data_IF_069022054695
#
_entry.id   IF_069022054695
#
_cell.length_a   1.000
_cell.length_b   1.000
_cell.length_c   1.000
_cell.angle_alpha   90.00
_cell.angle_beta   90.00
_cell.angle_gamma   90.00
#
_symmetry.space_group_name_H-M   'P 1'
#
loop_
_entity.id
_entity.type
_entity.pdbx_description
1 polymer ?
#
# COMPACT_ATOMS: atom_id res chain seq x y z
N UNK A 1 12.21 12.94 -3.43
CA UNK A 1 13.54 13.78 -2.87
C UNK A 1 14.66 13.57 -3.79
N UNK A 2 15.09 12.58 -3.99
CA UNK A 2 16.31 12.69 -5.20
C UNK A 2 15.95 13.04 -6.80
N UNK A 3 14.72 12.51 -6.99
CA UNK A 3 13.86 13.02 -8.17
C UNK A 3 13.93 14.49 -8.09
N UNK A 4 13.88 15.05 -7.29
CA UNK A 4 14.23 16.49 -6.78
C UNK A 4 15.51 17.41 -7.44
N UNK A 5 16.22 16.59 -6.80
CA UNK A 5 17.91 16.68 -6.77
C UNK A 5 18.15 16.77 -8.15
N UNK A 6 17.92 15.19 -8.86
CA UNK A 6 18.40 15.68 -10.27
C UNK A 6 17.82 16.46 -11.09
N UNK A 7 16.37 17.17 -11.18
CA UNK A 7 15.72 18.14 -11.61
C UNK A 7 16.55 18.98 -11.66
N UNK A 8 17.58 19.23 -10.51
CA UNK A 8 18.30 20.78 -10.43
C UNK A 8 19.26 20.69 -11.07
N UNK A 9 19.84 19.02 -11.56
CA UNK A 9 20.93 18.70 -12.23
C UNK A 9 21.07 18.98 -13.97
N UNK A 10 19.49 18.88 -14.70
CA UNK A 10 19.04 18.63 -15.65
C UNK A 10 20.10 19.51 -16.28
N UNK A 11 20.34 20.40 -16.22
CA UNK A 11 21.11 21.65 -17.65
C UNK A 11 22.14 21.36 -17.29
N UNK A 12 23.19 20.87 -16.17
CA UNK A 12 24.20 20.84 -16.13
C UNK A 12 25.28 19.12 -16.87
N UNK A 13 24.15 18.51 -16.64
CA UNK A 13 24.99 16.54 -16.68
C UNK A 13 23.98 16.17 -17.68
N UNK A 14 24.82 15.61 -18.98
CA UNK A 14 24.33 15.27 -20.02
C UNK A 14 23.06 13.91 -19.73
N UNK A 15 23.29 12.90 -18.45
CA UNK A 15 22.68 12.03 -18.31
C UNK A 15 21.61 12.45 -16.77
N UNK A 16 21.43 13.16 -16.75
CA UNK A 16 20.48 13.64 -15.67
C UNK A 16 19.13 13.82 -15.74
N UNK A 17 18.85 13.86 -16.90
CA UNK A 17 17.74 13.84 -17.95
C UNK A 17 16.77 12.42 -17.70
N UNK A 18 17.71 10.81 -17.51
CA UNK A 18 17.22 9.39 -17.81
C UNK A 18 15.76 9.39 -16.18
N UNK A 19 16.67 10.11 -15.10
CA UNK A 19 15.72 10.58 -13.74
C UNK A 19 14.62 11.18 -14.16
N UNK A 20 14.27 11.63 -15.61
CA UNK A 20 12.60 12.59 -15.68
C UNK A 20 12.00 11.40 -16.11
N UNK A 21 12.27 10.22 -16.97
CA UNK A 21 11.66 9.11 -17.49
C UNK A 21 10.76 8.51 -15.95
N UNK A 22 9.55 7.93 -16.15
CA UNK A 22 8.51 7.56 -15.34
C UNK A 22 8.27 6.10 -14.87
N UNK A 23 8.91 5.48 -15.96
CA UNK A 23 9.62 3.69 -15.89
C UNK A 23 11.01 3.83 -15.57
N UNK A 24 11.96 4.51 -15.86
CA UNK A 24 13.08 4.62 -14.80
C UNK A 24 12.64 4.59 -13.65
N UNK A 25 12.31 5.53 -12.93
CA UNK A 25 12.24 5.85 -11.91
C UNK A 25 11.59 4.82 -11.02
N UNK A 26 10.33 4.02 -11.66
CA UNK A 26 9.39 2.98 -11.46
C UNK A 26 10.83 1.74 -11.07
N UNK A 27 11.27 1.66 -12.09
CA UNK A 27 12.38 1.13 -11.57
C UNK A 27 13.73 0.93 -10.73
N UNK A 28 14.14 2.17 -10.71
CA UNK A 28 14.80 2.25 -9.65
C UNK A 28 14.00 1.94 -8.19
N UNK A 29 12.79 3.19 -8.06
CA UNK A 29 11.94 2.69 -6.65
C UNK A 29 11.84 0.94 -6.51
N UNK A 30 11.40 0.16 -7.49
CA UNK A 30 11.20 -1.27 -6.72
C UNK A 30 12.86 -2.37 -6.68
N UNK A 31 13.51 -1.67 -6.97
CA UNK A 31 15.34 -1.87 -7.12
C UNK A 31 15.67 -1.61 -5.38
N UNK A 32 15.10 -0.12 -5.42
CA UNK A 32 15.44 0.56 -3.80
C UNK A 32 14.87 -0.07 -2.87
N UNK A 33 13.63 -0.64 -2.88
CA UNK A 33 13.04 -1.08 -2.50
C UNK A 33 13.47 -2.73 -1.67
N UNK A 34 13.82 -3.03 -3.04
CA UNK A 34 14.66 -4.47 -2.74
C UNK A 34 16.06 -4.57 -1.91
N UNK A 35 16.53 -3.82 -2.59
CA UNK A 35 17.86 -3.27 -1.65
C UNK A 35 17.94 -2.90 -0.02
N UNK A 36 16.73 -2.19 0.31
CA UNK A 36 16.86 -1.91 1.46
C UNK A 36 16.19 -3.02 2.42
N UNK A 37 14.98 -3.81 1.51
CA UNK A 37 14.83 -4.64 2.48
C UNK A 37 15.93 -6.01 2.59
N UNK A 38 16.88 -6.18 1.75
CA UNK A 38 17.83 -7.25 1.79
C UNK A 38 18.98 -6.81 2.86
N UNK A 39 19.22 -5.53 2.53
CA UNK A 39 20.32 -4.98 3.72
C UNK A 39 19.73 -4.46 5.19
N UNK A 40 18.47 -4.14 5.11
CA UNK A 40 17.85 -3.71 6.49
C UNK A 40 16.87 -5.26 7.40
N UNK A 41 16.77 -6.41 6.15
CA UNK A 41 15.96 -7.41 6.86
C UNK A 41 16.90 -8.42 7.80
N UNK A 42 17.93 -8.59 7.57
CA UNK A 42 18.68 -9.72 8.37
C UNK A 42 19.17 -8.80 9.76
N UNK A 43 19.26 -7.69 10.03
CA UNK A 43 18.65 -6.72 11.21
C UNK A 43 17.66 -6.19 12.03
N UNK A 44 16.49 -6.27 11.00
CA UNK A 44 15.61 -6.06 11.69
C UNK A 44 14.96 -7.70 12.19
N UNK A 45 15.21 -8.94 11.57
CA UNK A 45 14.82 -10.14 11.95
C UNK A 45 15.90 -10.56 13.03
N UNK A 46 16.67 -10.16 13.24
CA UNK A 46 17.50 -10.83 14.42
C UNK A 46 17.50 -9.73 15.78
N UNK A 47 17.20 -8.51 15.84
CA UNK A 47 16.44 -8.26 16.62
C UNK A 47 14.98 -8.43 17.29
N UNK A 48 14.28 -8.87 16.40
CA UNK A 48 13.36 -9.44 16.55
C UNK A 48 13.30 -11.18 16.87
N UNK A 49 13.96 -11.95 16.55
CA UNK A 49 14.73 -12.89 17.31
C UNK A 49 14.60 -12.70 19.09
N UNK A 50 15.31 -11.70 18.82
CA UNK A 50 16.20 -11.49 20.50
C UNK A 50 15.10 -11.15 21.77
N UNK A 51 14.15 -10.65 21.12
CA UNK A 51 13.12 -10.31 21.84
C UNK A 51 11.70 -11.38 22.21
N UNK A 52 12.08 -12.43 21.54
CA UNK A 52 11.10 -13.44 21.59
C UNK A 52 9.79 -13.52 21.35
N UNK A 53 9.97 -12.08 20.06
CA UNK A 53 8.46 -11.96 20.14
C UNK A 53 8.24 -13.40 18.50
N UNK A 54 7.72 -14.41 19.18
CA UNK A 54 6.99 -15.92 18.58
C UNK A 54 5.54 -15.61 18.68
N UNK A 55 4.66 -16.30 17.64
CA UNK A 55 3.66 -15.93 17.38
C UNK A 55 2.83 -17.14 18.84
N UNK A 56 2.05 -16.08 19.53
CA UNK A 56 1.68 -17.07 20.99
C UNK A 56 -0.04 -18.05 19.92
N UNK A 57 0.75 -19.39 19.94
CA UNK A 57 -0.30 -20.31 19.48
C UNK A 57 -1.18 -20.69 20.33
N UNK A 58 -2.65 -19.97 19.43
CA UNK A 58 -4.19 -20.06 20.03
C UNK A 58 -4.24 -21.68 20.05
N UNK A 59 -4.97 -22.58 21.29
CA UNK A 59 -5.42 -23.38 22.07
C UNK A 59 -6.26 -24.10 20.41
N UNK A 60 -6.94 -23.52 20.05
CA UNK A 60 -8.34 -23.48 18.50
C UNK A 60 -7.87 -23.77 17.64
N UNK A 61 -6.29 -24.56 17.61
CA UNK A 61 -6.00 -25.05 15.94
C UNK A 61 -5.53 -26.67 15.85
N UNK A 62 -5.81 -26.79 14.52
CA UNK A 62 -5.52 -28.40 14.58
C UNK A 62 -3.68 -28.64 14.67
N UNK A 63 -3.84 -29.82 14.83
CA UNK A 63 -2.19 -30.28 15.43
C UNK A 63 -1.31 -29.96 14.37
N UNK A 64 -1.83 -30.02 13.24
CA UNK A 64 -0.54 -29.97 12.48
C UNK A 64 -0.02 -28.41 11.77
N UNK A 65 -0.61 -27.48 12.67
CA UNK A 65 -0.31 -26.71 12.33
C UNK A 65 0.96 -25.72 13.43
N UNK A 66 1.08 -27.02 14.47
CA UNK A 66 1.56 -26.62 15.54
C UNK A 66 3.30 -25.90 15.23
N UNK A 67 4.25 -26.01 14.47
CA UNK A 67 5.45 -26.03 14.41
C UNK A 67 5.99 -24.40 13.82
N UNK A 68 5.07 -23.55 14.05
CA UNK A 68 4.92 -22.26 13.40
C UNK A 68 5.68 -21.65 14.59
N UNK A 69 5.90 -22.17 15.83
CA UNK A 69 6.20 -21.73 17.00
C UNK A 69 7.41 -20.67 16.70
N UNK A 70 7.98 -19.53 16.47
CA UNK A 70 9.45 -18.74 16.30
C UNK A 70 9.48 -18.17 15.29
N UNK A 71 9.05 -17.81 14.23
CA UNK A 71 8.96 -17.15 13.52
C UNK A 71 8.58 -15.52 13.51
N UNK A 72 9.38 -14.37 13.77
CA UNK A 72 9.15 -13.30 14.23
C UNK A 72 8.46 -12.43 12.77
N UNK A 73 7.03 -12.10 13.57
CA UNK A 73 6.11 -11.41 12.71
C UNK A 73 6.03 -10.13 12.68
N UNK A 74 6.72 -9.76 11.89
CA UNK A 74 6.39 -7.87 12.02
C UNK A 74 7.33 -7.62 10.36
N UNK A 75 7.61 -8.37 9.30
CA UNK A 75 7.74 -8.65 8.21
C UNK A 75 6.66 -7.24 7.16
N UNK A 76 5.28 -6.90 7.87
CA UNK A 76 5.10 -5.70 7.20
C UNK A 76 5.36 -4.42 7.68
N UNK A 77 6.62 -4.05 9.01
CA UNK A 77 7.06 -3.08 9.18
C UNK A 77 8.17 -3.00 8.29
N UNK A 78 8.94 -4.23 8.00
CA UNK A 78 9.94 -4.19 6.89
C UNK A 78 9.75 -3.10 5.85
N UNK A 79 8.63 -3.63 4.97
CA UNK A 79 7.66 -3.24 3.91
C UNK A 79 7.11 -2.20 3.92
N UNK A 80 6.53 -1.58 4.83
CA UNK A 80 6.24 -0.25 5.27
C UNK A 80 7.62 1.10 5.17
N UNK A 81 8.39 0.67 5.62
CA UNK A 81 9.84 1.39 6.12
C UNK A 81 10.16 1.63 4.31
N UNK A 82 10.59 0.19 3.79
CA UNK A 82 11.00 0.13 2.43
C UNK A 82 10.56 0.60 1.25
N UNK A 83 9.06 0.37 1.20
CA UNK A 83 8.38 1.47 0.69
C UNK A 83 8.23 2.93 0.68
N UNK A 84 8.43 3.42 1.83
CA UNK A 84 8.04 4.56 2.28
C UNK A 84 9.23 5.30 1.24
N UNK A 85 10.30 4.75 2.03
CA UNK A 85 11.89 5.38 1.74
C UNK A 85 12.22 5.28 0.11
N UNK A 86 11.62 4.35 -0.08
CA UNK A 86 11.53 4.34 -1.98
C UNK A 86 10.96 4.54 -2.43
N UNK A 87 9.17 5.18 -2.51
CA UNK A 87 8.80 5.99 -2.69
C UNK A 87 9.27 7.65 -2.38
N UNK A 88 9.51 7.89 -0.85
CA UNK A 88 9.93 9.54 -1.18
C UNK A 88 10.98 9.64 -1.76
N UNK A 89 11.92 8.66 -2.11
CA UNK A 89 13.23 8.68 -3.06
C UNK A 89 13.15 9.47 -4.41
N UNK A 90 11.83 8.54 -5.25
CA UNK A 90 11.83 8.35 -6.62
C UNK A 90 10.30 9.33 -7.10
N UNK A 91 9.43 8.95 -5.95
CA UNK A 91 8.18 9.62 -6.64
C UNK A 91 8.10 11.17 -6.67
N UNK A 92 7.08 12.12 -7.52
CA UNK A 92 6.73 13.24 -7.09
C UNK A 92 6.30 14.06 -6.51
N UNK A 93 6.50 14.87 -5.11
CA UNK A 93 6.19 15.04 -4.09
C UNK A 93 5.05 15.81 -4.24
N UNK A 94 4.82 16.03 -5.51
CA UNK A 94 4.38 17.68 -5.93
C UNK A 94 2.77 17.02 -6.13
N UNK A 95 2.79 15.29 -6.25
CA UNK A 95 1.39 14.68 -6.95
C UNK A 95 1.00 14.50 -5.09
N UNK A 96 -0.29 15.13 -5.47
CA UNK A 96 -1.60 14.92 -4.31
C UNK A 96 -1.56 13.71 -3.67
N UNK A 97 -2.04 12.86 -4.97
CA UNK A 97 -2.31 11.25 -5.12
C UNK A 97 -0.95 10.44 -4.05
N UNK A 98 -0.23 10.66 -4.47
CA UNK A 98 1.19 9.90 -3.78
C UNK A 98 1.13 9.94 -2.33
N UNK A 99 0.45 11.08 -1.67
CA UNK A 99 0.95 11.48 -0.44
C UNK A 99 -0.76 10.51 0.33
N UNK A 100 -2.30 10.63 -0.73
CA UNK A 100 -3.37 10.48 -0.44
C UNK A 100 -2.49 8.43 -0.35
N UNK A 101 -2.24 7.73 -0.96
CA UNK A 101 -1.36 6.39 -1.25
C UNK A 101 -0.85 6.24 0.00
N UNK A 102 0.16 7.07 0.14
CA UNK A 102 1.07 7.17 1.25
C UNK A 102 0.49 7.34 2.64
N UNK A 103 -0.69 8.42 3.03
CA UNK A 103 -1.19 8.42 4.36
C UNK A 103 -1.79 7.29 4.26
N UNK A 104 -3.01 6.78 3.50
CA UNK A 104 -3.75 5.63 3.73
C UNK A 104 -2.85 4.06 4.10
N UNK A 105 -1.88 4.10 3.24
CA UNK A 105 -1.00 2.93 3.43
C UNK A 105 -0.38 2.95 4.82
N UNK A 106 -0.08 4.19 5.60
CA UNK A 106 0.92 4.40 6.53
C UNK A 106 -0.61 4.25 7.70
N UNK A 107 -1.52 4.50 7.66
CA UNK A 107 -2.54 4.78 8.82
C UNK A 107 -2.90 3.36 8.76
N UNK A 108 -3.52 2.82 7.84
CA UNK A 108 -3.45 0.83 8.00
C UNK A 108 -2.47 -0.07 8.50
N UNK A 109 -0.89 0.52 8.04
CA UNK A 109 -0.26 -0.22 8.62
C UNK A 109 -0.13 0.24 10.16
N UNK A 110 -0.07 1.51 10.61
CA UNK A 110 0.20 1.70 12.22
C UNK A 110 -0.87 1.30 12.96
N UNK A 111 -2.25 0.94 12.49
CA UNK A 111 -3.00 0.56 13.19
C UNK A 111 -2.99 -1.30 13.15
N UNK A 112 -2.14 -1.71 12.30
CA UNK A 112 -1.61 -2.99 11.94
C UNK A 112 -0.88 -3.63 13.22
N UNK A 113 0.38 -2.42 13.00
CA UNK A 113 1.58 -2.56 13.71
C UNK A 113 0.94 -2.34 15.13
N UNK A 114 0.08 -1.47 15.83
CA UNK A 114 -0.46 -1.76 16.93
C UNK A 114 -1.07 -3.10 17.56
N UNK A 115 -1.80 -3.31 16.69
CA UNK A 115 -2.50 -4.65 16.81
C UNK A 115 -1.42 -5.75 17.29
N UNK A 116 -0.25 -5.97 16.21
CA UNK A 116 1.11 -6.81 16.27
C UNK A 116 1.83 -6.38 18.04
N UNK A 117 1.85 -5.35 17.92
CA UNK A 117 2.56 -5.14 19.06
C UNK A 117 1.66 -5.24 20.36
N UNK A 118 -0.01 -5.06 20.02
CA UNK A 118 -0.84 -5.94 21.91
C UNK A 118 -0.52 -7.50 21.65
N UNK A 119 -0.41 -8.18 20.61
CA UNK A 119 -0.10 -9.90 20.39
C UNK A 119 0.74 -10.38 21.09
N UNK A 120 1.98 -9.49 20.46
CA UNK A 120 3.64 -10.33 20.56
C UNK A 120 4.56 -9.66 21.74
N UNK A 121 4.07 -8.38 22.17
CA UNK A 121 5.22 -7.53 23.02
C UNK A 121 4.59 -7.21 24.36
N UNK A 122 3.07 -7.05 24.41
CA UNK A 122 1.94 -6.94 25.54
C UNK A 122 1.37 -8.17 26.06
N UNK A 123 1.83 -9.53 24.79
CA UNK A 123 1.29 -10.61 25.11
C UNK A 123 -0.50 -10.98 25.09
N UNK A 124 -0.75 -10.03 24.68
CA UNK A 124 -2.48 -10.33 24.72
C UNK A 124 -2.93 -11.21 23.44
N UNK A 125 -3.46 -12.03 23.42
CA UNK A 125 -3.82 -13.13 22.30
C UNK A 125 -4.69 -12.48 21.50
N UNK A 126 -5.60 -11.59 22.18
CA UNK A 126 -7.25 -11.17 21.57
C UNK A 126 -6.73 -10.15 20.74
N UNK A 127 -5.34 -9.29 20.82
CA UNK A 127 -4.85 -7.75 20.33
C UNK A 127 -5.68 -6.91 20.48
N UNK A 128 -5.93 -6.25 19.63
CA UNK A 128 -6.66 -4.93 19.33
C UNK A 128 -7.92 -5.30 19.16
N UNK A 129 -9.07 -5.10 20.21
CA UNK A 129 -10.53 -5.59 20.39
C UNK A 129 -11.10 -5.32 19.12
N UNK A 130 -11.42 -5.78 17.86
CA UNK A 130 -12.30 -5.38 16.61
C UNK A 130 -13.43 -4.29 16.22
N UNK A 131 -13.79 -3.74 17.40
CA UNK A 131 -14.72 -2.51 17.86
C UNK A 131 -13.66 -1.16 17.31
N UNK A 132 -12.38 -1.75 17.85
CA UNK A 132 -11.66 -0.52 17.87
C UNK A 132 -10.36 -0.90 16.47
N UNK A 133 -10.17 -1.47 16.16
CA UNK A 133 -9.65 -1.64 15.04
C UNK A 133 -10.46 -1.49 13.47
N UNK A 134 -12.16 -1.69 13.60
CA UNK A 134 -12.59 -1.62 12.57
C UNK A 134 -12.98 0.21 13.01
N UNK A 135 -13.40 0.64 14.15
CA UNK A 135 -13.73 2.03 14.27
C UNK A 135 -11.98 3.10 13.58
N UNK A 136 -10.76 2.52 14.05
CA UNK A 136 -9.90 3.37 13.60
C UNK A 136 -9.58 2.78 12.03
N UNK A 137 -9.73 2.05 11.44
CA UNK A 137 -9.87 1.41 9.73
C UNK A 137 -11.12 2.59 9.20
N UNK A 138 -11.94 3.06 9.98
CA UNK A 138 -13.18 3.44 9.37
C UNK A 138 -13.05 5.08 9.05
N UNK A 139 -12.27 5.41 10.51
CA UNK A 139 -12.13 6.84 10.28
C UNK A 139 -10.70 7.09 9.62
N UNK A 140 -9.93 6.49 9.40
CA UNK A 140 -8.96 6.18 8.04
C UNK A 140 -9.25 6.29 6.83
N UNK A 141 -10.47 5.14 6.19
CA UNK A 141 -10.84 4.85 5.38
C UNK A 141 -11.84 6.00 4.48
N UNK A 142 -12.34 6.60 5.77
CA UNK A 142 -13.78 7.84 5.07
C UNK A 142 -12.94 9.24 5.04
N UNK A 143 -11.56 9.19 5.98
CA UNK A 143 -11.01 10.44 5.45
C UNK A 143 -10.12 10.39 4.15
N UNK A 144 -9.68 9.31 4.12
CA UNK A 144 -9.21 9.24 2.43
C UNK A 144 -9.75 9.09 1.74
N UNK A 145 -11.72 8.65 1.34
CA UNK A 145 -12.31 8.47 0.49
C UNK A 145 -12.91 10.46 0.37
N UNK A 146 -12.82 10.95 1.22
CA UNK A 146 -13.64 12.60 1.49
C UNK A 146 -12.16 13.21 0.80
N UNK A 147 -11.08 12.38 0.81
CA UNK A 147 -10.14 13.28 0.39
C UNK A 147 -10.24 13.33 -0.95
N UNK A 148 -10.52 11.93 -1.62
CA UNK A 148 -10.04 11.55 -3.01
C UNK A 148 -11.80 12.79 -3.40
N UNK A 149 -12.60 12.57 -3.12
CA UNK A 149 -13.69 13.32 -3.52
C UNK A 149 -13.47 14.69 -3.63
N UNK A 150 -12.83 15.28 -2.43
CA UNK A 150 -12.42 17.07 -2.56
C UNK A 150 -11.45 17.27 -3.55
N UNK A 151 -10.61 16.34 -3.73
CA UNK A 151 -9.12 16.96 -4.47
C UNK A 151 -10.10 16.68 -6.01
N UNK A 152 -10.47 15.47 -6.26
CA UNK A 152 -10.95 15.23 -7.69
C UNK A 152 -11.68 16.48 -8.41
N UNK A 153 -10.44 17.10 -9.79
CA UNK A 153 -10.86 18.22 -10.74
C UNK A 153 -11.66 17.91 -11.42
N UNK A 154 -11.60 17.09 -12.16
CA UNK A 154 -12.44 16.68 -13.37
C UNK A 154 -13.74 15.47 -12.78
N UNK A 155 -14.62 15.28 -13.51
CA UNK A 155 -15.81 14.98 -13.33
C UNK A 155 -15.42 13.19 -13.81
N UNK A 156 -14.33 12.34 -14.61
CA UNK A 156 -13.83 11.68 -14.85
C UNK A 156 -13.33 10.86 -13.43
N UNK A 157 -12.67 11.66 -12.62
CA UNK A 157 -12.49 11.28 -11.08
C UNK A 157 -13.57 10.66 -9.98
N UNK A 158 -14.83 10.90 -10.03
CA UNK A 158 -16.00 10.57 -9.01
C UNK A 158 -16.50 9.90 -10.10
N UNK A 159 -16.85 9.36 -11.28
CA UNK A 159 -17.90 8.84 -12.30
C UNK A 159 -17.50 7.01 -11.86
N UNK A 160 -18.55 6.50 -12.13
CA UNK A 160 -18.21 5.17 -11.35
C UNK A 160 -18.46 4.56 -13.20
N UNK A 161 -17.20 3.90 -13.45
CA UNK A 161 -16.95 3.29 -14.89
C UNK A 161 -17.15 1.55 -13.97
N UNK A 162 -17.67 1.18 -15.49
CA UNK A 162 -17.53 -0.66 -15.89
C UNK A 162 -16.84 -0.83 -16.50
N UNK A 163 -15.75 -1.78 -15.81
CA UNK A 163 -15.14 -2.58 -17.00
C UNK A 163 -15.73 -2.94 -18.15
N UNK A 164 -15.57 -3.73 -19.48
CA UNK A 164 -16.24 -4.08 -20.80
C UNK A 164 -17.26 -3.29 -21.28
N UNK A 165 -18.21 -2.50 -20.31
CA UNK A 165 -19.32 -1.66 -20.65
C UNK A 165 -18.98 -0.26 -21.03
N UNK A 166 -18.62 0.22 -22.27
CA UNK A 166 -17.30 1.61 -22.42
C UNK A 166 -18.48 2.36 -22.92
N UNK A 167 -19.90 2.12 -22.60
CA UNK A 167 -20.59 3.31 -23.11
C UNK A 167 -22.08 3.50 -21.48
N UNK A 168 -21.27 3.09 -20.29
CA UNK A 168 -21.57 3.08 -19.20
C UNK A 168 -20.61 3.79 -18.13
N UNK A 169 -21.35 4.83 -18.02
CA UNK A 169 -20.78 6.18 -16.75
C UNK A 169 -22.07 6.52 -15.98
N UNK A 170 -21.81 5.94 -14.95
CA UNK A 170 -22.84 6.77 -13.96
C UNK A 170 -21.44 7.60 -13.12
N UNK A 171 -22.24 9.18 -12.73
CA UNK A 171 -21.62 10.07 -12.10
C UNK A 171 -21.84 9.94 -10.64
N UNK A 172 -20.65 9.64 -9.97
CA UNK A 172 -21.58 9.41 -8.39
C UNK A 172 -21.57 10.72 -7.72
N UNK A 173 -22.48 10.63 -6.84
CA UNK A 173 -23.50 11.93 -5.97
C UNK A 173 -21.92 11.83 -4.73
N UNK A 174 -21.84 12.77 -3.95
CA UNK A 174 -20.60 12.75 -3.03
C UNK A 174 -20.91 11.57 -1.92
N UNK A 175 -22.03 11.33 -1.51
CA UNK A 175 -22.25 10.28 -1.07
C UNK A 175 -22.23 9.18 -1.26
N UNK A 176 -22.42 8.76 -2.72
CA UNK A 176 -22.09 7.42 -3.51
C UNK A 176 -20.62 7.17 -3.53
N UNK A 177 -19.78 8.50 -3.99
CA UNK A 177 -18.33 8.02 -4.32
C UNK A 177 -17.56 7.46 -2.63
N UNK A 178 -17.93 8.64 -1.86
CA UNK A 178 -17.54 8.21 -0.40
C UNK A 178 -18.07 7.24 -0.14
N UNK A 179 -18.73 6.49 0.03
CA UNK A 179 -19.77 5.05 0.46
C UNK A 179 -18.76 4.00 -0.33
N UNK A 180 -19.02 4.09 -1.29
CA UNK A 180 -18.19 2.71 -2.16
C UNK A 180 -16.58 3.31 -2.12
N UNK A 181 -16.06 4.11 -2.12
CA UNK A 181 -14.45 4.19 -1.84
C UNK A 181 -14.01 4.01 -0.22
N UNK A 182 -15.23 3.97 0.56
CA UNK A 182 -14.70 3.89 2.02
C UNK A 182 -15.16 2.14 2.10
N UNK A 183 -15.67 1.53 1.47
CA UNK A 183 -16.46 0.17 1.52
C UNK A 183 -14.86 -0.76 0.74
N UNK A 184 -14.62 -0.03 -0.72
CA UNK A 184 -13.34 -0.61 -0.70
C UNK A 184 -11.59 -0.52 -0.41
N UNK A 185 -11.68 0.36 0.37
CA UNK A 185 -10.43 0.48 1.25
C UNK A 185 -10.24 -0.42 2.79
N UNK A 186 -11.50 -0.37 3.66
CA UNK A 186 -11.55 -1.13 4.56
C UNK A 186 -12.10 -2.63 4.37
N UNK A 187 -13.02 -2.87 3.11
CA UNK A 187 -12.94 -4.18 2.91
C UNK A 187 -11.74 -4.69 2.24
N UNK A 188 -11.30 -4.07 1.47
CA UNK A 188 -9.82 -4.94 1.01
C UNK A 188 -8.72 -4.90 2.60
N UNK A 189 -8.68 -4.10 3.36
CA UNK A 189 -7.97 -4.52 3.95
C UNK A 189 -8.04 -5.79 4.69
N UNK A 190 -9.37 -5.66 5.11
CA UNK A 190 -9.71 -7.00 5.91
C UNK A 190 -9.64 -8.22 5.20
N UNK A 191 -10.07 -8.03 3.90
CA UNK A 191 -9.65 -9.26 3.17
C UNK A 191 -8.58 -9.79 2.68
N UNK A 192 -7.38 -9.08 2.56
CA UNK A 192 -5.96 -8.97 2.56
C UNK A 192 -5.46 -9.49 4.08
N UNK A 193 -5.74 -9.10 5.16
CA UNK A 193 -5.70 -9.66 6.60
C UNK A 193 -6.40 -11.37 6.89
N UNK A 194 -7.39 -11.64 6.05
CA UNK A 194 -8.03 -12.88 6.35
C UNK A 194 -7.65 -14.02 5.65
N UNK A 195 -6.85 -13.20 4.65
CA UNK A 195 -5.79 -14.13 3.74
C UNK A 195 -4.20 -14.30 4.08
N UNK A 196 -4.20 -13.54 5.00
CA UNK A 196 -2.87 -13.26 5.38
C UNK A 196 -2.71 -14.48 6.78
N UNK A 197 -3.56 -15.92 6.10
CA UNK A 197 -3.08 -16.97 7.58
C UNK A 197 -2.30 -18.14 7.34
N UNK A 198 -1.36 -18.26 5.67
CA UNK A 198 -0.20 -18.89 5.79
C UNK A 198 0.98 -18.25 5.35
N UNK A 199 2.33 -19.01 5.68
CA UNK A 199 2.93 -17.80 5.20
C UNK A 199 3.36 -18.30 3.86
N UNK A 200 3.75 -16.79 3.42
CA UNK A 200 3.48 -16.31 1.81
C UNK A 200 2.19 -16.29 1.13
N UNK A 201 1.22 -16.91 1.47
CA UNK A 201 -0.28 -16.51 0.76
C UNK A 201 -0.90 -15.25 0.40
N UNK A 202 -0.41 -14.23 1.57
CA UNK A 202 -0.72 -12.90 1.04
C UNK A 202 -0.29 -12.47 0.26
N UNK A 203 1.45 -12.13 0.59
CA UNK A 203 2.41 -11.38 -0.06
C UNK A 203 2.23 -11.70 -1.63
N UNK A 204 2.19 -12.55 -2.06
CA UNK A 204 2.58 -13.00 -3.62
C UNK A 204 0.90 -13.08 -4.54
N UNK A 205 -0.13 -12.98 -4.06
CA UNK A 205 -1.61 -12.16 -4.56
C UNK A 205 -1.33 -10.48 -4.66
N UNK A 206 -0.76 -9.83 -3.29
CA UNK A 206 -0.49 -8.49 -3.40
C UNK A 206 0.21 -8.26 -4.14
N UNK A 207 1.54 -8.62 -4.77
CA UNK A 207 2.34 -8.18 -5.44
C UNK A 207 2.16 -8.21 -6.96
N UNK A 208 1.17 -9.09 -7.13
CA UNK A 208 0.67 -8.97 -8.74
C UNK A 208 -0.32 -8.51 -8.58
N UNK A 209 -1.64 -7.85 -7.76
CA UNK A 209 -2.24 -6.84 -7.54
C UNK A 209 -1.37 -5.26 -7.75
N UNK A 210 -0.29 -5.16 -7.09
CA UNK A 210 0.24 -3.96 -7.22
C UNK A 210 1.24 -4.01 -8.33
N UNK A 211 1.22 -4.58 -8.88
CA UNK A 211 1.98 -4.53 -10.50
C UNK A 211 1.55 -4.81 -11.48
N UNK A 212 -0.12 -4.95 -11.57
CA UNK A 212 -1.52 -4.83 -12.20
C UNK A 212 -1.60 -3.63 -12.16
N UNK A 213 -2.05 -2.63 -10.96
CA UNK A 213 -2.82 -1.42 -10.67
C UNK A 213 -1.35 -0.68 -11.12
N UNK A 214 -0.11 -1.01 -10.91
CA UNK A 214 1.29 0.04 -11.38
C UNK A 214 1.14 -0.04 -13.17
N UNK A 215 0.47 -0.92 -13.33
CA UNK A 215 0.63 -0.80 -15.27
C UNK A 215 -0.62 0.09 -15.46
N UNK A 216 -1.67 0.15 -15.07
CA UNK A 216 -3.02 0.84 -14.65
C UNK A 216 -2.36 2.21 -14.69
N UNK A 217 -1.76 2.40 -13.83
CA UNK A 217 -1.37 3.99 -13.34
C UNK A 217 -0.49 4.27 -14.53
N UNK A 218 0.62 3.68 -14.74
CA UNK A 218 1.38 4.11 -15.96
C UNK A 218 0.52 4.66 -17.48
N UNK A 219 -0.42 3.47 -17.89
CA UNK A 219 -1.68 3.44 -18.39
C UNK A 219 -2.19 5.08 -18.96
N UNK A 220 -3.19 5.09 -17.68
CA UNK A 220 -4.08 5.95 -17.56
C UNK A 220 -3.04 7.71 -16.81
N UNK A 221 -2.17 7.11 -17.01
CA UNK A 221 -1.08 8.92 -16.66
C UNK A 221 -0.64 8.97 -17.79
N UNK A 222 -0.94 8.36 -19.34
CA UNK A 222 0.00 8.52 -20.65
C UNK A 222 -1.26 8.80 -21.67
N UNK A 223 -1.33 9.35 -22.02
CA UNK A 223 -2.44 10.33 -23.17
C UNK A 223 -2.64 9.75 -24.20
N UNK A 224 -1.27 8.92 -24.91
CA UNK A 224 -1.17 7.97 -25.86
C UNK A 224 -2.25 7.02 -25.55
N UNK A 225 -1.55 6.08 -24.12
CA UNK A 225 -2.47 4.88 -24.18
C UNK A 225 -3.72 4.82 -23.35
N UNK A 226 -3.95 6.23 -22.62
CA UNK A 226 -5.14 6.28 -22.00
C UNK A 226 -6.29 6.46 -23.28
N UNK A 227 -5.84 7.29 -24.28
CA UNK A 227 -6.94 7.15 -25.76
C UNK A 227 -7.01 5.88 -26.18
N UNK A 228 -5.43 5.11 -26.85
CA UNK A 228 -5.90 4.26 -27.09
C UNK A 228 -6.73 2.44 -26.31
N UNK A 229 -6.32 2.98 -25.49
CA UNK A 229 -7.20 1.91 -24.20
C UNK A 229 -8.25 2.12 -23.82
N UNK A 230 -9.17 3.67 -24.52
CA UNK A 230 -10.19 3.90 -23.59
C UNK A 230 -10.23 4.04 -22.63
N UNK A 231 -9.17 4.32 -21.76
CA UNK A 231 -9.23 4.48 -20.37
C UNK A 231 -9.69 5.61 -19.73
N UNK A 232 -10.71 6.35 -19.28
CA UNK A 232 -11.38 7.40 -18.67
C UNK A 232 -9.96 8.90 -18.54
N UNK A 233 -9.79 9.49 -19.23
CA UNK A 233 -9.17 10.60 -18.87
C UNK A 233 -9.59 11.96 -17.69
#
# INVERSE_FOLDING_TARGET
>A
MLYWITQRFTGHVAGAHVFAYLTFRAILATVSALGLSLLIGPSLISRLSRYQIGQVVRDDGPASHLPKAGTPTMGGALILVTTLVSTLLWAELGNRLVWTVLGVTFAFGLIGLYDDYLKLVVRNPRGLAPRWKYLWQSVAGLATAATLYYMATEPAETTLFLPFFKTFHAPLSAFGFILIAYLMIVGMSNAVNLTDGLDGLAIMPAALVASALGIFAYASGNAVFAHYLQIPE
#
